data_IF_492462471504
#
_entry.id   IF_492462471504
#
_cell.length_a   1.000
_cell.length_b   1.000
_cell.length_c   1.000
_cell.angle_alpha   90.00
_cell.angle_beta   90.00
_cell.angle_gamma   90.00
#
_symmetry.space_group_name_H-M   'P 1'
#
loop_
_entity.id
_entity.type
_entity.pdbx_description
1 polymer ?
#
# COMPACT_ATOMS: atom_id res chain seq x y z
N UNK A 1 24.00 30.83 5.32
CA UNK A 1 24.22 31.61 6.83
C UNK A 1 24.81 32.92 6.66
N UNK A 2 23.87 33.88 6.20
CA UNK A 2 24.16 35.04 5.50
C UNK A 2 23.26 35.92 6.14
N UNK A 3 21.80 35.66 7.22
CA UNK A 3 21.01 36.34 7.25
C UNK A 3 20.68 36.86 8.86
N UNK A 4 21.78 36.58 9.88
CA UNK A 4 21.63 36.92 11.35
C UNK A 4 21.80 38.47 11.78
N UNK A 5 22.90 38.89 10.45
CA UNK A 5 23.18 40.30 10.74
C UNK A 5 22.62 41.51 10.70
N UNK A 6 21.64 41.04 9.55
CA UNK A 6 20.56 42.15 9.05
C UNK A 6 19.82 42.27 10.10
N UNK A 7 18.99 41.26 10.92
CA UNK A 7 17.65 41.02 11.91
C UNK A 7 18.17 42.24 13.01
N UNK A 8 18.93 42.38 13.38
CA UNK A 8 19.67 43.25 14.28
C UNK A 8 19.62 44.74 14.41
N UNK A 9 19.83 45.11 13.28
CA UNK A 9 20.40 46.12 12.48
C UNK A 9 18.71 46.79 12.31
N UNK A 10 17.66 46.48 11.95
CA UNK A 10 16.38 46.59 11.33
C UNK A 10 15.71 47.08 12.50
N UNK A 11 15.71 46.17 13.79
CA UNK A 11 14.88 46.86 14.94
C UNK A 11 15.70 47.87 15.85
N UNK A 12 17.13 48.70 15.36
CA UNK A 12 17.69 49.54 15.92
C UNK A 12 16.51 50.98 15.43
N UNK A 13 16.33 50.90 13.96
CA UNK A 13 15.50 51.96 13.14
C UNK A 13 14.56 52.56 13.91
N UNK A 14 13.22 51.34 14.57
CA UNK A 14 11.89 51.58 14.87
C UNK A 14 12.00 51.48 16.47
N UNK A 15 12.39 52.70 16.93
CA UNK A 15 11.76 53.02 17.86
C UNK A 15 11.02 54.38 17.78
N UNK A 16 9.39 53.64 17.54
CA UNK A 16 8.47 54.70 17.16
C UNK A 16 7.39 53.33 17.48
N UNK A 17 6.66 53.88 18.32
CA UNK A 17 5.07 53.30 19.39
C UNK A 17 4.25 53.24 18.10
N UNK A 18 3.92 52.37 16.90
CA UNK A 18 3.13 52.88 16.46
C UNK A 18 2.80 51.24 16.16
N UNK A 19 2.07 50.66 16.73
CA UNK A 19 0.79 49.54 16.74
C UNK A 19 0.05 49.92 15.44
N UNK A 20 0.89 49.25 13.98
CA UNK A 20 0.28 49.06 13.03
C UNK A 20 0.90 48.33 11.49
N UNK A 21 2.45 48.68 11.80
CA UNK A 21 3.04 47.99 10.75
C UNK A 21 3.54 46.38 10.79
N UNK A 22 3.66 46.02 11.91
CA UNK A 22 4.42 44.41 11.83
C UNK A 22 3.18 44.17 11.44
N UNK A 23 1.98 43.87 11.08
CA UNK A 23 0.80 43.21 10.24
C UNK A 23 0.73 43.05 9.32
N UNK A 24 1.46 44.67 8.54
CA UNK A 24 1.26 44.18 6.86
C UNK A 24 2.83 43.47 6.46
N UNK A 25 3.67 43.13 7.02
CA UNK A 25 4.55 42.02 6.36
C UNK A 25 4.95 40.73 6.81
N UNK A 26 3.53 40.46 7.05
CA UNK A 26 3.59 38.77 7.32
C UNK A 26 2.45 38.57 6.07
N UNK A 27 2.22 39.02 5.13
CA UNK A 27 0.85 38.60 4.48
C UNK A 27 1.77 38.29 2.88
N UNK A 28 2.93 38.08 2.59
CA UNK A 28 3.97 37.78 1.13
C UNK A 28 3.90 36.48 0.94
N UNK A 29 2.40 35.83 0.54
CA UNK A 29 1.99 34.41 0.17
C UNK A 29 2.50 34.46 -0.96
N UNK A 30 3.51 33.21 -1.07
CA UNK A 30 4.52 32.87 -2.25
C UNK A 30 3.67 33.25 -3.55
N UNK A 31 3.67 33.78 -4.85
CA UNK A 31 2.97 34.39 -6.14
C UNK A 31 3.33 32.80 -6.55
N UNK A 32 4.03 31.89 -6.32
CA UNK A 32 4.34 30.71 -7.02
C UNK A 32 2.85 29.80 -7.21
N UNK A 33 1.57 29.81 -6.81
CA UNK A 33 0.62 28.94 -6.87
C UNK A 33 0.30 28.84 -7.68
N UNK A 34 0.03 27.70 -8.69
CA UNK A 34 -0.92 27.52 -10.15
C UNK A 34 -2.06 28.21 -9.27
N UNK A 35 -2.97 29.27 -11.16
CA UNK A 35 -4.36 29.91 -11.05
C UNK A 35 -5.30 28.74 -10.65
N UNK A 36 -6.72 29.45 -10.20
CA UNK A 36 -7.58 28.58 -10.14
C UNK A 36 -7.95 27.70 -11.28
N UNK A 37 -7.66 28.56 -12.89
CA UNK A 37 -7.98 27.47 -13.98
C UNK A 37 -6.99 26.06 -14.17
N UNK A 38 -6.10 25.95 -13.43
CA UNK A 38 -5.10 25.18 -13.54
C UNK A 38 -5.42 23.99 -12.36
N UNK A 39 -6.44 24.12 -11.16
CA UNK A 39 -6.47 23.78 -10.32
C UNK A 39 -8.14 22.31 -11.01
N UNK A 40 -8.30 21.15 -10.11
CA UNK A 40 -9.57 20.31 -10.57
C UNK A 40 -10.55 20.88 -10.10
N UNK A 41 -11.88 20.72 -11.09
CA UNK A 41 -12.75 21.59 -11.35
C UNK A 41 -14.26 20.19 -10.90
N UNK A 42 -15.11 21.17 -11.19
CA UNK A 42 -16.76 20.14 -11.40
C UNK A 42 -16.30 19.28 -12.40
N UNK A 43 -17.47 18.37 -12.66
CA UNK A 43 -17.78 17.69 -14.00
C UNK A 43 -17.67 18.31 -15.39
N UNK A 44 -16.85 18.20 -16.06
CA UNK A 44 -17.80 18.76 -17.53
C UNK A 44 -18.49 18.27 -18.39
N UNK A 45 -19.39 18.92 -18.46
CA UNK A 45 -20.96 18.36 -19.05
C UNK A 45 -20.93 18.96 -21.03
N UNK A 46 -20.31 19.99 -21.06
CA UNK A 46 -20.16 20.69 -22.32
C UNK A 46 -18.62 20.31 -23.20
N UNK A 47 -19.04 20.33 -24.35
CA UNK A 47 -17.98 19.63 -25.17
C UNK A 47 -16.71 20.70 -25.14
N UNK A 48 -17.33 22.06 -25.23
CA UNK A 48 -16.13 23.53 -24.77
C UNK A 48 -15.47 22.81 -23.17
N UNK A 49 -15.93 22.26 -22.13
CA UNK A 49 -15.77 22.62 -20.70
C UNK A 49 -14.81 21.27 -20.89
N UNK A 50 -15.24 20.52 -21.60
CA UNK A 50 -14.30 19.02 -22.01
C UNK A 50 -12.92 19.64 -22.59
N UNK A 51 -13.10 20.27 -23.86
CA UNK A 51 -11.99 20.86 -24.47
C UNK A 51 -11.16 21.53 -23.19
N UNK A 52 -11.57 22.49 -22.70
CA UNK A 52 -10.62 23.47 -21.74
C UNK A 52 -10.61 22.18 -20.85
N UNK A 53 -10.97 21.44 -20.21
CA UNK A 53 -9.94 20.73 -19.14
C UNK A 53 -9.20 19.36 -19.67
N UNK A 54 -9.47 19.12 -20.77
CA UNK A 54 -8.33 18.51 -21.64
C UNK A 54 -6.86 19.21 -21.35
N UNK A 55 -6.96 20.19 -22.56
CA UNK A 55 -6.06 21.67 -22.19
C UNK A 55 -5.51 21.67 -20.95
N UNK A 56 -6.35 21.57 -20.03
CA UNK A 56 -6.02 21.90 -18.22
C UNK A 56 -5.01 20.84 -18.39
N UNK A 57 -5.14 19.28 -18.54
CA UNK A 57 -4.69 18.28 -18.34
C UNK A 57 -3.50 17.99 -19.25
N UNK A 58 -2.87 18.88 -20.47
CA UNK A 58 -2.21 18.08 -21.11
C UNK A 58 -2.49 17.31 -21.98
N UNK A 59 -3.89 16.90 -22.44
CA UNK A 59 -4.21 15.84 -22.87
C UNK A 59 -5.22 15.97 -24.34
N UNK A 60 -5.00 15.10 -25.39
CA UNK A 60 -6.25 15.30 -26.26
C UNK A 60 -7.25 15.57 -26.04
N UNK A 61 -8.20 16.12 -26.32
CA UNK A 61 -9.61 16.23 -26.13
C UNK A 61 -10.11 15.03 -26.61
N UNK A 62 -10.14 14.30 -27.53
CA UNK A 62 -10.35 12.39 -27.93
C UNK A 62 -10.14 11.91 -26.88
N UNK A 63 -8.93 11.87 -26.38
CA UNK A 63 -7.89 11.39 -25.32
C UNK A 63 -8.72 11.61 -24.29
N UNK A 64 -9.13 12.25 -23.40
CA UNK A 64 -9.73 12.97 -22.44
C UNK A 64 -11.27 12.26 -21.70
N UNK A 65 -10.89 11.49 -21.21
CA UNK A 65 -12.39 11.01 -20.31
C UNK A 65 -12.54 10.76 -18.75
N UNK A 66 -13.37 12.23 -18.67
CA UNK A 66 -13.57 11.78 -16.98
C UNK A 66 -14.41 10.60 -16.58
N UNK A 67 -14.13 10.45 -15.28
CA UNK A 67 -15.10 9.95 -14.43
C UNK A 67 -16.33 9.82 -14.20
N UNK A 68 -17.43 8.72 -14.41
CA UNK A 68 -18.86 9.32 -14.57
C UNK A 68 -19.17 9.53 -13.26
N UNK A 69 -19.71 10.93 -13.16
CA UNK A 69 -20.64 11.57 -12.56
C UNK A 69 -21.44 10.91 -11.71
N UNK A 70 -21.13 10.15 -10.75
CA UNK A 70 -21.91 9.69 -9.44
C UNK A 70 -21.83 10.26 -8.37
N UNK A 71 -21.48 11.30 -8.32
CA UNK A 71 -21.13 12.15 -6.74
C UNK A 71 -19.62 11.28 -6.09
N UNK A 72 -19.10 10.74 -6.56
CA UNK A 72 -17.42 10.06 -5.53
C UNK A 72 -16.95 11.37 -5.28
N UNK A 73 -16.63 11.79 -5.90
CA UNK A 73 -15.57 13.77 -6.04
C UNK A 73 -14.64 13.85 -6.94
N UNK A 74 -14.76 12.94 -7.98
CA UNK A 74 -13.26 13.21 -8.70
C UNK A 74 -13.57 14.78 -9.70
N UNK A 75 -14.86 14.79 -9.93
CA UNK A 75 -15.01 16.04 -10.80
C UNK A 75 -14.58 15.96 -12.21
N UNK A 76 -13.54 16.80 -12.61
CA UNK A 76 -12.74 17.08 -13.84
C UNK A 76 -11.96 16.21 -13.97
N UNK A 77 -11.29 15.11 -12.53
CA UNK A 77 -10.25 14.52 -13.38
C UNK A 77 -10.08 13.68 -14.19
N UNK A 78 -9.02 13.83 -15.39
CA UNK A 78 -8.77 12.47 -16.12
C UNK A 78 -9.00 10.83 -15.36
N UNK A 79 -9.86 9.81 -15.96
CA UNK A 79 -9.78 8.77 -16.09
C UNK A 79 -8.41 8.49 -17.00
N UNK A 80 -7.17 7.79 -16.60
CA UNK A 80 -6.18 7.22 -16.83
C UNK A 80 -6.49 5.66 -17.24
N UNK A 81 -5.61 5.33 -17.97
CA UNK A 81 -5.60 4.03 -17.78
C UNK A 81 -5.13 3.21 -16.79
N UNK A 82 -6.01 2.44 -16.39
CA UNK A 82 -4.91 1.43 -14.93
C UNK A 82 -4.13 0.72 -15.06
N UNK A 83 -2.90 0.85 -15.06
CA UNK A 83 -1.72 0.35 -15.67
C UNK A 83 -0.49 0.90 -14.66
N UNK A 84 0.09 -0.37 -13.94
CA UNK A 84 1.39 -0.08 -12.84
C UNK A 84 2.38 0.81 -14.05
N UNK A 85 3.25 1.59 -12.97
CA UNK A 85 4.72 2.15 -13.30
C UNK A 85 5.57 0.48 -14.27
N UNK A 86 5.23 0.12 -13.37
CA UNK A 86 6.25 -1.17 -13.99
C UNK A 86 5.97 -1.68 -15.39
N UNK A 87 5.11 -1.30 -16.16
CA UNK A 87 4.82 -1.82 -17.59
C UNK A 87 5.14 -0.70 -18.26
N UNK A 88 5.57 0.57 -17.96
CA UNK A 88 5.65 1.62 -18.56
C UNK A 88 7.86 1.74 -19.18
N UNK A 89 8.27 1.88 -20.50
CA UNK A 89 9.24 1.47 -20.82
C UNK A 89 10.73 1.70 -19.56
N UNK A 90 11.54 0.69 -19.66
CA UNK A 90 12.25 1.23 -18.36
C UNK A 90 13.43 1.99 -19.06
N UNK A 91 13.80 1.61 -20.60
CA UNK A 91 15.23 2.31 -21.50
C UNK A 91 14.89 4.14 -21.70
N UNK A 92 13.24 4.39 -21.79
CA UNK A 92 13.31 5.72 -21.75
C UNK A 92 13.95 6.35 -20.58
N UNK A 93 14.42 7.93 -20.80
CA UNK A 93 14.97 8.71 -20.44
C UNK A 93 13.83 9.56 -19.59
N UNK A 94 13.13 9.01 -18.42
CA UNK A 94 12.25 9.51 -17.79
C UNK A 94 12.62 11.24 -16.84
N UNK A 95 11.82 12.06 -16.99
CA UNK A 95 12.39 13.28 -15.98
C UNK A 95 12.60 12.88 -14.51
N UNK A 96 11.10 11.80 -14.47
CA UNK A 96 11.39 10.75 -12.97
C UNK A 96 11.61 9.46 -12.69
N UNK A 97 13.00 9.00 -12.84
CA UNK A 97 13.53 7.61 -13.18
C UNK A 97 12.87 6.44 -12.60
N UNK A 98 12.80 6.98 -11.32
CA UNK A 98 12.18 6.65 -10.07
C UNK A 98 10.37 5.40 -10.45
N UNK A 99 9.55 6.94 -10.63
CA UNK A 99 8.49 6.49 -10.46
C UNK A 99 8.04 6.36 -12.55
N UNK A 100 9.06 6.58 -12.95
CA UNK A 100 8.82 6.17 -14.87
C UNK A 100 7.93 7.24 -15.24
N UNK A 101 7.69 8.68 -14.97
CA UNK A 101 6.90 9.66 -15.18
C UNK A 101 8.00 11.03 -16.13
N UNK A 102 7.23 11.87 -16.97
CA UNK A 102 7.58 12.82 -17.28
C UNK A 102 6.92 13.79 -16.47
N UNK A 103 7.90 15.26 -16.91
CA UNK A 103 6.97 16.47 -16.46
C UNK A 103 5.86 16.72 -17.36
N UNK A 104 4.19 17.52 -16.42
CA UNK A 104 3.41 17.73 -17.33
C UNK A 104 2.79 16.54 -17.49
N UNK A 105 3.16 15.40 -17.77
CA UNK A 105 1.78 14.38 -17.81
C UNK A 105 0.85 14.50 -16.73
N UNK A 106 -0.60 14.00 -16.85
CA UNK A 106 -1.51 13.88 -15.96
C UNK A 106 -0.86 12.67 -14.87
N UNK A 107 -0.89 12.82 -13.98
CA UNK A 107 -0.88 11.61 -12.77
C UNK A 107 -2.05 10.31 -12.51
N UNK A 108 -2.18 9.54 -12.39
CA UNK A 108 -3.67 8.64 -12.42
C UNK A 108 -3.66 8.78 -10.96
N UNK A 109 -4.95 8.92 -10.59
CA UNK A 109 -6.08 8.80 -9.48
C UNK A 109 -5.36 7.62 -8.40
N UNK A 110 -5.20 6.80 -8.46
CA UNK A 110 -4.62 5.41 -7.80
C UNK A 110 -3.25 5.61 -8.03
N UNK A 111 -2.37 7.12 -8.17
CA UNK A 111 -0.72 6.76 -8.67
C UNK A 111 -0.36 6.06 -7.45
N UNK A 112 -0.40 6.14 -6.05
CA UNK A 112 0.37 5.87 -5.05
C UNK A 112 0.37 4.48 -4.59
N UNK A 113 -0.91 3.56 -5.43
CA UNK A 113 -1.22 2.66 -5.48
C UNK A 113 -0.29 1.87 -6.61
N UNK A 114 -0.02 2.50 -7.65
CA UNK A 114 0.38 1.94 -8.84
C UNK A 114 1.71 2.29 -8.97
N UNK A 115 2.79 2.68 -7.81
CA UNK A 115 3.70 2.59 -7.65
C UNK A 115 4.26 1.94 -7.70
N UNK A 116 5.49 1.85 -8.43
CA UNK A 116 6.79 0.35 -8.98
C UNK A 116 6.63 -0.21 -7.81
N UNK A 117 6.72 0.23 -6.07
CA UNK A 117 7.05 -0.79 -4.99
C UNK A 117 5.92 -1.47 -4.70
N UNK A 118 4.89 -1.33 -5.28
CA UNK A 118 3.33 -1.52 -4.67
C UNK A 118 2.81 -3.27 -5.83
N UNK A 119 1.64 -2.20 -6.04
CA UNK A 119 0.68 -3.52 -7.37
C UNK A 119 1.48 -3.11 -8.40
N UNK A 120 1.62 -4.41 -9.01
CA UNK A 120 2.05 -4.45 -10.43
C UNK A 120 0.89 -5.37 -11.05
N UNK A 121 0.32 -4.32 -12.67
CA UNK A 121 -0.47 -4.97 -13.18
C UNK A 121 -0.07 -5.36 -14.56
N UNK A 122 1.53 -5.82 -14.40
CA UNK A 122 2.31 -6.04 -15.68
C UNK A 122 1.54 -7.81 -16.16
N UNK A 123 1.92 -7.89 -17.38
CA UNK A 123 1.17 -9.70 -17.88
C UNK A 123 1.71 -10.52 -17.31
N UNK A 124 0.99 -11.24 -16.79
CA UNK A 124 1.89 -12.59 -16.71
C UNK A 124 1.30 -13.53 -17.57
N UNK A 125 2.65 -14.79 -17.85
CA UNK A 125 2.95 -15.62 -18.38
C UNK A 125 1.22 -16.56 -18.47
N UNK A 126 1.11 -17.02 -17.45
CA UNK A 126 -0.37 -17.45 -17.37
C UNK A 126 -1.43 -16.70 -16.53
N UNK A 127 -2.67 -16.73 -17.50
CA UNK A 127 -3.71 -16.65 -17.22
C UNK A 127 -4.10 -16.63 -15.36
N UNK A 128 -4.63 -15.85 -14.94
CA UNK A 128 -4.96 -15.47 -13.88
C UNK A 128 -5.95 -16.76 -12.84
N UNK A 129 -7.02 -17.08 -14.14
CA UNK A 129 -7.97 -17.88 -13.13
C UNK A 129 -7.37 -19.21 -12.93
N UNK A 130 -6.30 -19.40 -14.03
CA UNK A 130 -5.55 -21.05 -14.52
C UNK A 130 -4.67 -20.70 -12.96
N UNK A 131 -4.18 -19.80 -12.52
CA UNK A 131 -2.85 -19.29 -11.42
C UNK A 131 -3.75 -19.72 -10.61
N UNK A 132 -4.91 -19.61 -9.38
CA UNK A 132 -5.81 -19.40 -9.22
C UNK A 132 -6.44 -21.15 -8.82
N UNK A 133 -6.54 -21.81 -9.57
CA UNK A 133 -6.86 -23.14 -9.47
C UNK A 133 -6.35 -23.89 -9.53
N UNK A 134 -5.32 -23.69 -9.67
CA UNK A 134 -3.61 -24.24 -9.89
C UNK A 134 -3.36 -24.63 -8.17
N UNK A 135 -3.22 -23.45 -7.52
CA UNK A 135 -3.23 -22.97 -5.98
C UNK A 135 -3.69 -23.32 -5.51
N UNK A 136 -5.04 -23.11 -5.34
CA UNK A 136 -5.93 -23.64 -4.59
C UNK A 136 -6.41 -25.02 -4.71
N UNK A 137 -6.61 -25.35 -5.68
CA UNK A 137 -6.55 -27.22 -6.02
C UNK A 137 -5.00 -27.81 -5.08
N UNK A 138 -3.75 -27.35 -5.30
CA UNK A 138 -2.63 -27.65 -4.97
C UNK A 138 -2.82 -28.05 -3.01
N UNK A 139 -3.06 -26.64 -2.48
CA UNK A 139 -3.73 -26.32 -1.14
C UNK A 139 -4.87 -27.56 -0.93
N UNK A 140 -5.95 -26.79 -1.42
CA UNK A 140 -7.07 -28.64 -1.24
C UNK A 140 -6.64 -29.62 -0.93
N UNK A 141 -5.57 -30.37 -2.48
CA UNK A 141 -5.58 -31.79 -2.34
C UNK A 141 -4.34 -31.76 -1.15
N UNK A 142 -3.39 -31.29 -0.81
CA UNK A 142 -2.74 -31.45 -0.04
C UNK A 142 -3.00 -31.32 1.81
N UNK A 143 -4.32 -30.44 1.85
CA UNK A 143 -4.76 -30.53 3.23
C UNK A 143 -5.78 -31.64 3.13
N UNK A 144 -6.19 -32.25 2.25
CA UNK A 144 -6.85 -33.46 2.08
C UNK A 144 -6.05 -35.07 2.27
N UNK A 145 -5.05 -34.65 1.81
CA UNK A 145 -4.06 -35.70 2.20
C UNK A 145 -3.51 -35.84 3.78
N UNK A 146 -3.08 -34.60 4.57
CA UNK A 146 -3.20 -34.39 5.71
C UNK A 146 -3.93 -35.46 6.43
N UNK A 147 -5.55 -34.79 5.93
CA UNK A 147 -6.16 -35.53 6.80
C UNK A 147 -6.58 -36.74 6.77
N UNK A 148 -6.22 -37.53 5.39
CA UNK A 148 -5.90 -38.31 5.36
C UNK A 148 -4.87 -39.43 5.94
N UNK A 149 -3.64 -38.94 5.84
CA UNK A 149 -2.47 -39.29 6.88
C UNK A 149 -3.04 -39.22 8.63
N UNK A 150 -3.91 -38.25 9.12
CA UNK A 150 -4.16 -37.97 9.97
C UNK A 150 -5.24 -39.27 11.22
N UNK A 151 -5.88 -40.10 9.81
CA UNK A 151 -6.65 -41.01 10.00
C UNK A 151 -6.12 -42.56 9.85
N UNK A 152 -5.03 -42.22 9.45
CA UNK A 152 -4.31 -43.45 8.48
C UNK A 152 -2.73 -43.22 9.42
N UNK A 153 -2.46 -43.06 10.35
CA UNK A 153 -1.30 -42.78 10.98
C UNK A 153 -0.39 -44.30 10.62
N UNK A 154 1.09 -43.70 10.12
CA UNK A 154 2.22 -44.63 10.57
C UNK A 154 2.39 -44.73 11.78
N UNK A 155 2.50 -45.67 12.08
CA UNK A 155 3.26 -46.30 13.01
C UNK A 155 4.28 -46.80 13.10
N UNK A 156 5.45 -47.26 14.28
CA UNK A 156 6.26 -48.73 14.64
C UNK A 156 5.44 -49.65 15.39
N UNK A 157 5.53 -50.85 14.65
CA UNK A 157 5.09 -52.41 15.24
C UNK A 157 5.42 -52.23 16.43
N UNK A 158 5.84 -51.69 17.86
CA UNK A 158 6.11 -51.68 18.70
C UNK A 158 5.43 -51.51 19.89
N UNK A 159 5.86 -51.84 21.10
CA UNK A 159 5.00 -51.43 22.33
C UNK A 159 4.68 -50.11 22.85
N UNK A 160 3.60 -49.49 23.46
CA UNK A 160 3.97 -48.46 24.63
C UNK A 160 4.88 -48.82 24.96
N UNK A 161 6.31 -47.02 24.86
CA UNK A 161 7.03 -47.35 26.07
C UNK A 161 6.90 -46.90 27.29
N UNK A 162 7.43 -48.67 28.17
CA UNK A 162 7.12 -48.59 29.43
C UNK A 162 8.46 -47.78 30.31
N UNK A 163 7.74 -47.36 31.34
CA UNK A 163 7.94 -46.46 32.33
C UNK A 163 8.18 -46.63 34.11
N UNK A 164 9.69 -47.19 34.67
CA UNK A 164 9.40 -46.95 36.07
C UNK A 164 8.48 -46.02 37.22
N UNK A 165 8.23 -46.66 38.11
CA UNK A 165 7.77 -45.68 38.90
C UNK A 165 6.13 -45.30 38.62
N UNK A 166 5.77 -46.08 38.27
CA UNK A 166 4.02 -45.42 38.23
C UNK A 166 3.88 -44.33 36.95
N UNK A 167 4.46 -44.81 36.03
CA UNK A 167 4.99 -43.93 34.74
C UNK A 167 5.81 -42.68 35.12
N UNK A 168 7.04 -42.67 35.95
CA UNK A 168 7.26 -41.84 36.67
C UNK A 168 6.24 -40.24 36.77
N UNK A 169 5.42 -40.86 37.92
CA UNK A 169 4.63 -39.82 38.38
C UNK A 169 5.08 -38.63 38.86
N UNK A 170 6.15 -38.89 40.04
CA UNK A 170 6.65 -37.73 41.12
C UNK A 170 6.96 -36.82 39.53
N UNK A 171 7.74 -37.26 38.78
CA UNK A 171 8.86 -36.45 38.34
C UNK A 171 7.88 -35.76 36.97
N UNK A 172 6.98 -36.28 36.76
CA UNK A 172 5.75 -35.49 36.23
C UNK A 172 4.51 -34.59 36.84
N UNK A 173 5.35 -34.39 37.70
CA UNK A 173 4.61 -33.48 38.43
C UNK A 173 3.49 -33.78 39.38
N UNK A 174 3.03 -34.99 39.13
CA UNK A 174 2.14 -36.11 39.99
C UNK A 174 2.18 -35.11 41.62
N UNK A 175 0.73 -35.26 42.38
CA UNK A 175 1.22 -34.89 43.75
C UNK A 175 1.09 -36.21 44.78
N UNK A 176 2.13 -35.58 45.52
CA UNK A 176 3.22 -36.65 46.66
C UNK A 176 2.45 -36.99 47.74
N UNK A 177 1.13 -36.31 47.54
CA UNK A 177 0.05 -36.83 48.94
C UNK A 177 -0.71 -37.94 48.36
N UNK A 178 -1.03 -38.02 46.66
CA UNK A 178 -2.36 -39.09 46.50
C UNK A 178 -1.20 -40.11 46.10
N UNK A 179 -1.59 -41.16 46.25
CA UNK A 179 -1.29 -42.06 45.60
C UNK A 179 -1.80 -42.66 43.81
N UNK A 180 -0.84 -42.62 43.12
CA UNK A 180 -1.68 -43.23 41.75
C UNK A 180 -1.97 -44.36 41.58
N UNK A 181 -2.21 -44.61 40.80
CA UNK A 181 -2.71 -46.05 40.10
C UNK A 181 -1.49 -46.88 40.17
N UNK A 182 -1.37 -47.88 40.61
CA UNK A 182 0.13 -49.07 40.32
C UNK A 182 -0.31 -49.79 38.74
N UNK A 183 0.54 -48.81 38.19
CA UNK A 183 1.53 -49.60 37.07
C UNK A 183 2.65 -50.34 36.91
N UNK A 184 2.15 -52.09 36.77
CA UNK A 184 3.43 -52.66 36.87
C UNK A 184 4.16 -53.12 35.50
N UNK A 185 5.07 -52.96 35.12
CA UNK A 185 5.76 -53.20 34.20
C UNK A 185 6.46 -54.68 33.94
N UNK A 186 6.08 -56.21 33.11
CA UNK A 186 6.80 -57.37 33.65
C UNK A 186 7.94 -57.59 33.17
N UNK A 187 8.82 -58.51 32.89
CA UNK A 187 9.99 -59.24 31.93
C UNK A 187 9.35 -59.79 31.28
N UNK A 188 9.08 -59.89 29.34
CA UNK A 188 8.58 -60.18 28.32
C UNK A 188 9.51 -61.79 28.44
#
# INVERSE_FOLDING_TARGET
MAGVGFRKWAQALTKSKGTGISALLSGCRAASGGSKGSLPGSYPTTPEEKAAAAKKYNIRVEDYEPYPDKGEGFGDYPKLPDRSQHERDPWYKWDHPDLRRNWGEPMHWDFDMYIRNRVDTSPSPVDWISMCKQLFGFIGFMLFMFYIGEKFPSYQPVAPKQYPYNNLYLEKGGDPEKQPEEVKNYGI
#
